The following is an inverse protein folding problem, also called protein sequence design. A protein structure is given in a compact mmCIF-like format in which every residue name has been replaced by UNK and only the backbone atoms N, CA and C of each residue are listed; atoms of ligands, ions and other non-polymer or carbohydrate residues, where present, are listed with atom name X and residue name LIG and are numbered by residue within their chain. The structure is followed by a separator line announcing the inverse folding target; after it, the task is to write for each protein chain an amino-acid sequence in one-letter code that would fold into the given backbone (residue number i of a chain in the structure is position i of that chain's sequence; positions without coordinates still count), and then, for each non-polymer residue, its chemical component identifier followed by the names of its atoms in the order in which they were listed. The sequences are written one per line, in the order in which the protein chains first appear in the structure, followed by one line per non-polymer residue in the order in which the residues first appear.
data_IF_656252411301
#
_entry.id   IF_656252411301
#
_cell.length_a   1.000
_cell.length_b   1.000
_cell.length_c   1.000
_cell.angle_alpha   90.00
_cell.angle_beta   90.00
_cell.angle_gamma   90.00
#
_symmetry.space_group_name_H-M   'P 1'
#
loop_
_entity.id
_entity.type
_entity.pdbx_description
1 polymer ?
#
# COMPACT_ATOMS: atom_id res chain seq x y z
N UNK A 1 2.76 24.96 -0.47
CA UNK A 1 1.87 24.21 -0.09
C UNK A 1 2.02 22.76 -1.02
N UNK A 2 2.21 22.83 -1.92
CA UNK A 2 2.29 21.57 -3.34
C UNK A 2 3.33 20.83 -3.27
N UNK A 3 4.63 21.63 -2.60
CA UNK A 3 5.54 20.83 -2.76
C UNK A 3 5.89 19.88 -1.26
N UNK A 4 4.93 20.24 -0.05
CA UNK A 4 5.18 19.32 1.27
C UNK A 4 4.23 18.42 0.60
N UNK A 5 2.85 18.96 0.38
CA UNK A 5 2.06 17.67 0.05
C UNK A 5 2.65 16.45 -0.89
N UNK A 6 3.30 17.00 -1.63
CA UNK A 6 4.23 16.19 -2.90
C UNK A 6 5.31 15.18 -1.91
N UNK A 7 5.83 15.68 -0.95
CA UNK A 7 6.81 15.44 -0.16
C UNK A 7 6.10 14.49 1.10
N UNK A 8 5.08 14.34 1.06
CA UNK A 8 4.21 13.59 2.44
C UNK A 8 3.77 12.55 1.17
N UNK A 9 3.45 12.40 0.29
CA UNK A 9 2.74 11.55 -0.53
C UNK A 9 4.35 10.31 -0.96
N UNK A 10 5.35 10.77 -1.10
CA UNK A 10 6.38 10.25 -1.56
C UNK A 10 7.02 9.58 -0.29
N UNK A 11 6.78 9.90 0.57
CA UNK A 11 7.32 9.60 2.29
C UNK A 11 6.18 8.45 2.77
N UNK A 12 5.05 8.86 2.39
CA UNK A 12 4.04 7.69 2.33
C UNK A 12 4.52 6.21 2.13
N UNK A 13 4.59 6.49 0.35
CA UNK A 13 4.53 5.30 -0.54
C UNK A 13 6.04 4.52 -0.35
N UNK A 14 6.97 5.64 -0.09
CA UNK A 14 8.35 5.09 0.70
C UNK A 14 8.52 4.35 1.73
N UNK A 15 7.32 4.70 2.53
CA UNK A 15 6.85 3.94 3.97
C UNK A 15 6.26 2.71 3.89
N UNK A 16 5.24 2.76 3.20
CA UNK A 16 4.83 1.55 2.49
C UNK A 16 5.80 0.72 1.72
N UNK A 17 6.53 0.93 1.08
CA UNK A 17 7.39 0.27 0.24
C UNK A 17 8.30 -0.98 1.16
N UNK A 18 8.85 0.00 2.17
CA UNK A 18 9.81 -0.13 3.29
C UNK A 18 9.20 -1.42 4.60
N UNK A 19 8.18 -1.46 5.02
CA UNK A 19 7.02 -2.22 5.94
C UNK A 19 6.41 -3.49 4.81
N UNK A 20 5.98 -3.60 2.94
CA UNK A 20 5.96 -4.91 2.47
C UNK A 20 7.57 -5.55 2.64
N UNK A 21 8.47 -4.56 2.36
CA UNK A 21 10.07 -5.93 2.29
C UNK A 21 10.19 -5.82 3.96
N UNK A 22 9.74 -5.29 4.64
CA UNK A 22 10.08 -5.96 6.13
C UNK A 22 9.37 -7.02 6.54
N UNK A 23 8.12 -7.07 5.63
CA UNK A 23 6.84 -8.08 6.39
C UNK A 23 7.43 -9.23 5.71
N UNK A 24 7.67 -9.09 4.59
CA UNK A 24 9.00 -10.22 3.37
C UNK A 24 10.15 -10.64 3.96
N UNK A 25 11.13 -10.21 5.31
CA UNK A 25 12.20 -10.61 5.63
C UNK A 25 11.40 -11.04 6.87
N UNK A 26 10.67 -10.48 7.87
CA UNK A 26 10.29 -11.61 8.61
C UNK A 26 9.42 -13.08 8.17
N UNK A 27 9.10 -13.24 7.41
CA UNK A 27 8.10 -14.10 6.42
C UNK A 27 9.58 -15.35 6.30
N UNK A 28 10.57 -14.60 5.75
CA UNK A 28 11.48 -15.12 5.50
C UNK A 28 12.56 -15.98 6.93
N UNK A 29 12.75 -14.87 7.50
CA UNK A 29 13.32 -15.34 8.41
C UNK A 29 12.28 -16.12 10.22
N UNK A 30 11.42 -16.56 9.94
CA UNK A 30 9.94 -17.31 10.62
C UNK A 30 9.88 -16.45 11.69
N UNK A 31 9.91 -15.15 11.74
CA UNK A 31 9.66 -14.10 12.93
C UNK A 31 8.07 -13.96 12.73
N UNK A 32 7.20 -13.07 13.58
CA UNK A 32 6.34 -12.47 13.47
C UNK A 32 6.00 -11.17 12.70
N UNK A 33 5.18 -11.97 11.85
CA UNK A 33 4.93 -10.75 10.38
C UNK A 33 4.16 -9.80 10.82
N UNK A 34 4.13 -8.54 10.12
CA UNK A 34 3.42 -7.42 10.18
C UNK A 34 2.06 -7.89 9.96
N UNK A 35 1.12 -7.10 11.22
CA UNK A 35 -0.09 -7.17 10.96
C UNK A 35 -0.69 -6.70 9.41
N UNK A 36 -1.68 -8.24 8.51
CA UNK A 36 -2.30 -7.40 7.15
C UNK A 36 -2.69 -5.91 7.33
N UNK A 37 -3.63 -5.45 8.41
CA UNK A 37 -4.44 -4.66 8.37
C UNK A 37 -3.47 -3.42 8.61
N UNK A 38 -1.93 -3.30 8.95
CA UNK A 38 -1.32 -2.66 9.23
C UNK A 38 -0.44 -2.09 7.51
N UNK A 39 -0.08 -2.92 7.04
CA UNK A 39 0.01 -2.93 5.96
C UNK A 39 -1.23 -2.08 4.43
N UNK A 40 -2.27 -2.32 5.01
CA UNK A 40 -3.38 -2.06 4.06
C UNK A 40 -4.12 -0.49 4.54
N UNK A 41 -3.77 -0.68 5.78
CA UNK A 41 -3.81 0.91 6.47
C UNK A 41 -2.97 2.19 5.47
N UNK A 42 -1.84 1.25 5.54
CA UNK A 42 -0.89 2.07 4.46
C UNK A 42 -1.05 2.75 2.98
N UNK A 43 -1.91 1.41 2.51
CA UNK A 43 -2.14 1.91 1.05
C UNK A 43 -3.59 2.56 1.20
N UNK A 44 -4.41 2.75 2.38
CA UNK A 44 -5.77 3.31 2.30
C UNK A 44 -5.17 4.78 2.85
N UNK A 45 -4.46 5.28 3.27
CA UNK A 45 -3.87 6.68 3.69
C UNK A 45 -3.15 7.48 2.90
N UNK A 46 -2.91 6.73 1.59
CA UNK A 46 -2.28 6.94 0.14
C UNK A 46 -0.88 6.41 -0.36
N UNK A 47 -0.63 4.99 0.27
CA UNK A 47 0.36 5.04 0.12
C UNK A 47 0.29 3.05 -1.25
N UNK A 48 -1.16 3.51 -1.78
CA UNK A 48 -1.55 2.79 -2.57
C UNK A 48 -0.31 2.25 -3.77
N UNK A 49 0.07 3.18 -4.54
CA UNK A 49 1.39 2.92 -5.12
C UNK A 49 2.49 2.22 -4.91
N UNK A 50 2.97 2.70 -3.86
CA UNK A 50 4.30 1.99 -3.02
C UNK A 50 3.47 0.82 -2.78
N UNK A 51 2.68 0.14 -2.37
CA UNK A 51 1.92 -1.23 -1.85
C UNK A 51 1.91 -1.86 -3.25
N UNK A 52 1.49 -1.29 -4.44
CA UNK A 52 1.56 -1.69 -5.71
C UNK A 52 2.68 -2.29 -6.20
N UNK A 53 3.88 -1.61 -6.33
CA UNK A 53 4.96 -1.38 -7.14
C UNK A 53 5.83 -2.22 -5.80
N UNK A 54 5.79 -2.42 -4.26
CA UNK A 54 6.02 -3.95 -3.37
C UNK A 54 5.65 -4.89 -3.71
N UNK A 55 4.11 -5.25 -3.69
CA UNK A 55 3.69 -6.01 -4.10
C UNK A 55 4.36 -6.93 -5.75
N UNK A 56 4.62 -5.85 -6.89
CA UNK A 56 5.30 -6.54 -8.18
C UNK A 56 6.73 -7.06 -7.18
N UNK A 57 7.32 -5.86 -6.79
CA UNK A 57 9.13 -6.07 -6.65
C UNK A 57 9.50 -7.39 -5.71
N UNK A 58 8.95 -7.56 -4.72
CA UNK A 58 8.50 -8.20 -3.53
C UNK A 58 8.00 -9.88 -3.87
N UNK A 59 7.13 -9.49 -4.98
CA UNK A 59 6.09 -10.73 -4.90
C UNK A 59 5.16 -11.15 -3.67
N UNK A 60 4.91 -10.01 -3.14
CA UNK A 60 4.46 -9.93 -1.83
C UNK A 60 2.71 -10.32 -2.39
N UNK A 61 2.22 -11.38 -1.74
CA UNK A 61 0.97 -12.07 -1.41
C UNK A 61 0.22 -11.35 -2.77
N UNK A 62 0.82 -11.37 -3.72
CA UNK A 62 0.30 -11.24 -5.11
C UNK A 62 -1.59 -12.38 -5.29
N UNK A 63 -1.47 -13.02 -4.49
CA UNK A 63 -3.04 -13.79 -4.86
C UNK A 63 -3.42 -14.78 -3.48
N UNK A 64 -2.53 -13.82 -2.28
CA UNK A 64 -3.18 -14.40 -1.09
C UNK A 64 -4.32 -13.59 -0.83
N UNK A 65 -5.74 -14.33 -0.77
CA UNK A 65 -6.39 -14.21 0.00
C UNK A 65 -6.99 -14.10 1.34
N UNK A 66 -8.10 -12.93 2.09
CA UNK A 66 -8.04 -11.88 1.27
C UNK A 66 -7.41 -10.28 0.96
N UNK A 67 -6.23 -10.54 1.71
CA UNK A 67 -4.89 -9.40 1.34
C UNK A 67 -5.38 -8.88 -0.27
N UNK A 68 -5.37 -9.60 -0.98
CA UNK A 68 -5.05 -8.82 -2.60
C UNK A 68 -6.19 -7.87 -2.78
N UNK A 69 -7.60 -8.94 -2.48
CA UNK A 69 -9.12 -8.24 -2.73
C UNK A 69 -9.25 -7.01 -2.33
N UNK A 70 -8.73 -6.86 -0.97
CA UNK A 70 -8.82 -5.78 -0.11
C UNK A 70 -7.89 -4.78 -0.55
N UNK A 71 -6.71 -4.82 -0.92
CA UNK A 71 -5.93 -4.28 -1.91
C UNK A 71 -6.33 -3.24 -2.76
N UNK A 72 -7.00 -4.09 -3.60
CA UNK A 72 -7.56 -3.64 -4.85
C UNK A 72 -8.90 -3.02 -4.62
N UNK A 73 -9.66 -3.08 -3.58
CA UNK A 73 -10.43 -2.25 -3.10
C UNK A 73 -10.46 -1.19 -3.10
N UNK A 74 -9.75 -1.03 -2.23
CA UNK A 74 -8.80 0.39 -1.81
C UNK A 74 -8.06 1.14 -3.07
N UNK A 75 -7.66 0.92 -3.77
CA UNK A 75 -7.53 1.06 -4.88
C UNK A 75 -8.47 2.04 -5.96
N UNK A 76 -9.81 1.08 -6.03
CA UNK A 76 -10.96 1.49 -6.77
C UNK A 76 -11.45 2.20 -5.84
N UNK A 77 -11.62 2.46 -4.46
CA UNK A 77 -12.44 3.74 -4.01
C UNK A 77 -11.64 4.61 -3.86
N UNK A 78 -10.38 4.72 -3.95
CA UNK A 78 -9.19 6.10 -4.04
C UNK A 78 -9.57 6.24 -5.33
N UNK A 79 -9.30 5.94 -6.73
CA UNK A 79 -9.58 6.00 -7.92
C UNK A 79 -11.20 6.74 -8.39
N UNK A 80 -12.03 6.19 -7.72
CA UNK A 80 -13.40 6.38 -7.75
C UNK A 80 -13.96 7.90 -7.24
N UNK A 81 -13.17 8.04 -6.09
CA UNK A 81 -13.09 9.09 -5.21
C UNK A 81 -12.63 10.34 -5.79
N UNK A 82 -11.39 10.14 -6.46
CA UNK A 82 -10.38 11.08 -7.33
C UNK A 82 -11.10 11.51 -8.61
N UNK A 83 -11.84 10.94 -9.50
CA UNK A 83 -12.63 11.10 -10.30
C UNK A 83 -13.99 11.70 -9.93
N UNK A 84 -14.69 11.21 -8.89
CA UNK A 84 -15.82 12.09 -8.43
C UNK A 84 -15.51 13.38 -7.87
N UNK A 85 -14.38 13.64 -7.24
CA UNK A 85 -14.43 14.97 -7.12
C UNK A 85 -13.55 16.08 -8.09
N UNK A 86 -13.20 15.23 -9.45
CA UNK A 86 -13.41 16.14 -10.44
C UNK A 86 -14.24 16.17 -11.20
N UNK A 87 -15.39 15.60 -11.31
CA UNK A 87 -16.34 15.52 -11.99
C UNK A 87 -17.37 16.28 -11.67
N UNK A 88 -17.75 16.66 -10.05
CA UNK A 88 -18.53 17.31 -9.49
C UNK A 88 -17.67 18.80 -8.85
#
# INVERSE_FOLDING_TARGET
MLIILTILFLAINAWTMLMFRFDKRQAIAGERRVAEADLLMLAFIGGTPGAFAARQMFRHKTRKEPFSTRLMVIAVVQIGALIGWFLF
#
